data_IF_085225422672
#
_entry.id   IF_085225422672
#
_cell.length_a   1.000
_cell.length_b   1.000
_cell.length_c   1.000
_cell.angle_alpha   90.00
_cell.angle_beta   90.00
_cell.angle_gamma   90.00
#
_symmetry.space_group_name_H-M   'P 1'
#
loop_
_entity.id
_entity.type
_entity.pdbx_description
1 polymer ?
#
# COMPACT_ATOMS: atom_id res chain seq x y z
N UNK A 1 -26.85 -17.27 -0.51
CA UNK A 1 -26.27 -16.98 0.68
C UNK A 1 -24.94 -17.38 -0.19
N UNK A 2 -23.84 -16.39 -0.60
CA UNK A 2 -22.51 -16.74 -1.62
C UNK A 2 -21.44 -16.57 -0.86
N UNK A 3 -20.85 -17.17 0.00
CA UNK A 3 -19.47 -17.38 0.41
C UNK A 3 -18.43 -17.48 -0.52
N UNK A 4 -17.64 -16.04 -1.02
CA UNK A 4 -16.51 -16.22 -1.71
C UNK A 4 -15.50 -17.15 -0.97
N UNK A 5 -14.70 -18.13 -1.22
CA UNK A 5 -13.42 -18.51 -0.91
C UNK A 5 -12.08 -17.73 -1.35
N UNK A 6 -11.69 -16.93 -0.70
CA UNK A 6 -10.24 -15.63 -0.53
C UNK A 6 -9.35 -17.19 -0.70
N UNK A 7 -8.63 -17.43 -1.38
CA UNK A 7 -7.04 -18.44 -1.38
C UNK A 7 -6.30 -17.21 -0.67
N UNK A 8 -5.84 -17.68 0.76
CA UNK A 8 -4.89 -16.11 1.73
C UNK A 8 -3.52 -16.64 1.36
N UNK A 9 -3.20 -17.10 0.40
CA UNK A 9 -1.58 -17.07 -0.28
C UNK A 9 -1.07 -15.92 -0.42
N UNK A 10 -1.96 -14.62 -0.63
CA UNK A 10 -1.01 -13.44 -0.78
C UNK A 10 -1.17 -11.99 0.08
N UNK A 11 -1.71 -12.77 1.32
CA UNK A 11 -1.58 -12.12 2.08
C UNK A 11 -1.26 -12.14 3.65
N UNK A 12 -0.05 -11.26 4.11
CA UNK A 12 0.34 -11.60 5.08
C UNK A 12 -0.63 -11.59 6.12
N UNK A 13 -1.34 -10.69 7.02
CA UNK A 13 -2.58 -9.78 7.75
C UNK A 13 -3.73 -9.87 7.38
N UNK A 14 -5.05 -10.10 7.84
CA UNK A 14 -5.93 -9.76 7.32
C UNK A 14 -6.67 -8.68 8.59
N UNK A 15 -7.05 -7.45 8.48
CA UNK A 15 -7.66 -6.77 9.82
C UNK A 15 -9.11 -6.69 9.95
N UNK A 16 -9.35 -7.48 10.97
CA UNK A 16 -11.25 -7.30 11.19
C UNK A 16 -11.37 -5.78 11.57
N UNK A 17 -12.99 -5.91 11.41
CA UNK A 17 -13.39 -4.58 12.09
C UNK A 17 -13.00 -4.43 13.36
N UNK A 18 -12.93 -5.46 14.73
CA UNK A 18 -12.67 -5.18 16.35
C UNK A 18 -11.17 -4.16 15.86
N UNK A 19 -9.96 -4.59 15.54
CA UNK A 19 -9.15 -3.86 15.22
C UNK A 19 -9.07 -2.35 14.31
N UNK A 20 -10.06 -2.42 13.11
CA UNK A 20 -10.32 -0.87 12.95
C UNK A 20 -10.70 -0.66 13.69
N UNK A 21 -11.51 -0.79 14.06
CA UNK A 21 -12.67 0.24 15.20
C UNK A 21 -11.92 0.25 16.58
N UNK A 22 -11.04 -0.25 16.94
CA UNK A 22 -9.51 0.06 18.05
C UNK A 22 -9.25 1.54 17.37
N UNK A 23 -8.98 1.06 16.37
CA UNK A 23 -8.17 2.81 15.81
C UNK A 23 -8.89 3.30 14.92
N UNK A 24 -10.16 3.05 15.12
CA UNK A 24 -10.84 4.53 14.51
C UNK A 24 -10.78 4.39 12.88
N UNK A 25 -10.51 3.88 12.19
CA UNK A 25 -10.09 3.36 10.85
C UNK A 25 -11.21 4.16 9.73
N UNK A 26 -10.55 5.20 9.26
CA UNK A 26 -11.41 6.15 8.15
C UNK A 26 -11.02 5.36 7.03
N UNK A 27 -12.20 4.52 6.14
CA UNK A 27 -11.58 3.72 4.53
C UNK A 27 -12.11 4.85 3.52
N UNK A 28 -11.54 5.92 2.97
CA UNK A 28 -12.02 6.02 1.54
C UNK A 28 -11.38 5.57 0.41
N UNK A 29 -12.38 4.72 0.16
CA UNK A 29 -12.30 3.06 -1.10
C UNK A 29 -11.66 3.62 -2.38
N UNK A 30 -12.49 5.02 -2.73
CA UNK A 30 -12.12 5.75 -4.05
C UNK A 30 -10.66 6.24 -4.17
N UNK A 31 -10.23 7.00 -2.99
CA UNK A 31 -9.03 7.09 -3.11
C UNK A 31 -8.07 6.61 -2.51
N UNK A 32 -8.45 5.14 -2.58
CA UNK A 32 -7.52 3.97 -1.94
C UNK A 32 -6.91 4.33 -0.62
N UNK A 33 -7.67 4.91 0.42
CA UNK A 33 -6.50 5.81 1.24
C UNK A 33 -7.44 4.99 2.68
N UNK A 34 -6.14 5.02 3.42
CA UNK A 34 -7.22 4.64 4.81
C UNK A 34 -6.28 5.28 6.03
N UNK A 35 -7.11 5.84 6.91
CA UNK A 35 -6.21 6.85 8.00
C UNK A 35 -6.66 6.25 8.87
N UNK A 36 -5.48 6.22 9.99
CA UNK A 36 -6.20 5.75 11.27
C UNK A 36 -5.90 6.61 12.38
N UNK A 37 -6.92 6.45 13.42
CA UNK A 37 -6.58 7.82 14.50
C UNK A 37 -6.63 7.05 15.69
N UNK A 38 -5.32 6.66 16.21
CA UNK A 38 -5.17 6.01 17.44
C UNK A 38 -5.41 6.95 18.53
N UNK A 39 -5.62 6.29 19.62
CA UNK A 39 -5.94 7.78 20.85
C UNK A 39 -4.81 8.18 21.80
N UNK A 40 -3.43 7.76 21.20
CA UNK A 40 -2.79 8.39 21.83
C UNK A 40 -1.66 8.41 21.08
N UNK A 41 -1.72 8.60 19.78
CA UNK A 41 -0.58 8.89 18.31
C UNK A 41 -0.96 9.81 17.31
N UNK A 42 -0.27 10.21 16.72
CA UNK A 42 -0.66 11.03 15.60
C UNK A 42 -1.63 10.09 15.12
N UNK A 43 -2.52 10.53 13.70
CA UNK A 43 -3.11 9.87 12.34
C UNK A 43 -1.98 9.20 11.76
N UNK A 44 -1.86 8.21 11.09
CA UNK A 44 -1.63 7.49 10.15
C UNK A 44 -2.58 7.12 9.18
N UNK A 45 -1.50 7.51 7.59
CA UNK A 45 -1.76 7.66 6.57
C UNK A 45 -1.95 6.15 5.88
N UNK A 46 -2.27 5.46 5.35
CA UNK A 46 -2.36 4.54 4.16
C UNK A 46 -2.46 4.48 2.98
N UNK A 47 -1.83 4.41 1.96
CA UNK A 47 -2.63 4.50 0.22
C UNK A 47 -2.31 2.93 -0.46
N UNK A 48 -3.45 2.88 -0.27
CA UNK A 48 -3.34 1.68 -1.55
C UNK A 48 -2.21 1.75 -2.84
N UNK A 49 -1.91 0.66 -3.10
CA UNK A 49 -1.33 0.75 -3.89
C UNK A 49 -1.42 1.29 -5.47
N UNK A 50 -0.88 2.22 -5.61
CA UNK A 50 -0.99 2.54 -6.91
C UNK A 50 -0.06 2.31 -8.30
N UNK A 51 0.00 1.05 -8.84
CA UNK A 51 1.21 0.92 -10.04
C UNK A 51 1.16 1.67 -11.35
N UNK A 52 0.53 2.74 -11.22
CA UNK A 52 0.64 4.16 -12.07
C UNK A 52 1.54 4.82 -11.57
N UNK A 53 2.54 4.65 -11.21
CA UNK A 53 3.78 5.22 -10.26
C UNK A 53 5.01 4.46 -9.83
N UNK A 54 5.23 3.13 -10.72
CA UNK A 54 6.32 2.58 -10.16
C UNK A 54 7.29 3.32 -11.01
N UNK A 55 8.28 4.17 -10.26
CA UNK A 55 9.55 4.62 -11.00
C UNK A 55 10.06 3.89 -11.89
N UNK A 56 10.90 4.28 -13.11
CA UNK A 56 11.28 3.49 -13.82
C UNK A 56 12.72 3.31 -13.38
N UNK A 57 12.50 2.46 -12.44
CA UNK A 57 14.10 1.81 -11.71
C UNK A 57 15.06 1.21 -12.90
N UNK A 58 15.83 1.22 -13.42
CA UNK A 58 17.20 1.07 -13.64
C UNK A 58 17.99 0.41 -12.85
N UNK A 59 18.58 -0.65 -13.17
CA UNK A 59 19.70 -1.32 -12.85
C UNK A 59 20.64 -0.73 -12.43
N UNK A 60 22.02 -0.60 -11.78
CA UNK A 60 22.97 -0.48 -11.58
C UNK A 60 23.60 -0.03 -12.85
N UNK A 61 24.08 -1.74 -13.60
CA UNK A 61 24.66 -1.53 -14.44
C UNK A 61 24.22 -0.90 -16.17
N UNK A 62 22.94 -0.76 -15.69
CA UNK A 62 21.89 0.08 -16.91
C UNK A 62 21.94 1.55 -16.48
N UNK A 63 22.28 2.18 -15.71
CA UNK A 63 22.60 3.23 -15.06
C UNK A 63 24.18 4.02 -15.42
N UNK A 64 24.98 2.96 -15.30
CA UNK A 64 26.37 2.87 -15.79
C UNK A 64 26.73 3.05 -17.13
N UNK A 65 25.95 2.22 -17.98
CA UNK A 65 25.88 2.19 -19.47
C UNK A 65 25.07 3.24 -19.99
N UNK A 66 24.15 4.47 -19.25
CA UNK A 66 23.74 5.32 -19.81
C UNK A 66 24.91 6.46 -19.55
N UNK A 67 25.12 6.36 -18.32
CA UNK A 67 26.21 6.97 -18.08
C UNK A 67 27.75 7.58 -18.66
N UNK A 68 28.01 6.38 -18.79
CA UNK A 68 29.27 6.16 -20.07
C UNK A 68 29.03 6.59 -21.20
N UNK A 69 28.03 6.91 -22.00
CA UNK A 69 27.58 7.54 -23.33
C UNK A 69 26.82 8.77 -23.41
N UNK A 70 27.98 9.88 -22.44
CA UNK A 70 28.17 11.50 -22.40
C UNK A 70 28.49 11.55 -23.70
N UNK A 71 27.61 12.75 -24.54
CA UNK A 71 27.16 12.95 -25.56
C UNK A 71 28.07 12.72 -27.03
#
# INVERSE_FOLDING_TARGET
ADAYVIDMRDFDVILGMDWLIRYRADIRCQEREVTLYPVSDQPVVFFGVSLRTMPRVISSMQARKSLSKGS
#
